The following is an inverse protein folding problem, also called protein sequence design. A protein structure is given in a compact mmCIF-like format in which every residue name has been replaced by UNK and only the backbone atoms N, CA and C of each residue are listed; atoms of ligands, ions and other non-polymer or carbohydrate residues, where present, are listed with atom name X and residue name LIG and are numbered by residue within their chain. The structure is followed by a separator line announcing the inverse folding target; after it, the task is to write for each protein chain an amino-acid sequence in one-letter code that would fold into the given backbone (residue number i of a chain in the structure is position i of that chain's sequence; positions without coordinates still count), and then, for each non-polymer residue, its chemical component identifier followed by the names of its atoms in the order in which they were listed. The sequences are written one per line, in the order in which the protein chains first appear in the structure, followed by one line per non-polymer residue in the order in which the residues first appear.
data_IF_528209552291
#
_entry.id   IF_528209552291
#
_cell.length_a   1.000
_cell.length_b   1.000
_cell.length_c   1.000
_cell.angle_alpha   90.00
_cell.angle_beta   90.00
_cell.angle_gamma   90.00
#
_symmetry.space_group_name_H-M   'P 1'
#
loop_
_entity.id
_entity.type
_entity.pdbx_description
1 polymer ?
#
# COMPACT_ATOMS: atom_id res chain seq x y z
N UNK A 1 41.68 -0.25 18.72
CA UNK A 1 42.09 -1.30 18.37
C UNK A 1 41.07 -2.65 18.26
N UNK A 2 40.70 -2.76 16.43
CA UNK A 2 39.59 -3.18 16.22
C UNK A 2 39.50 -2.54 15.20
N UNK A 3 37.70 -2.69 15.29
CA UNK A 3 36.63 -2.01 13.92
C UNK A 3 36.77 -0.72 13.96
N UNK A 4 37.01 0.23 12.92
CA UNK A 4 36.89 1.61 13.42
C UNK A 4 35.33 1.96 13.51
N UNK A 5 35.00 3.39 13.82
CA UNK A 5 33.63 3.69 13.69
C UNK A 5 32.86 3.56 12.16
N UNK A 6 33.55 3.86 11.11
CA UNK A 6 32.55 3.66 9.78
C UNK A 6 32.15 2.08 9.38
N UNK A 7 33.16 1.06 9.97
CA UNK A 7 32.79 -0.70 10.12
C UNK A 7 31.66 -0.94 10.84
N UNK A 8 32.07 -0.37 11.98
CA UNK A 8 30.71 -0.69 13.42
C UNK A 8 29.54 0.47 12.97
N UNK A 9 29.63 1.47 12.06
CA UNK A 9 27.92 1.79 11.14
C UNK A 9 27.83 0.98 10.39
N UNK A 10 28.64 0.64 9.20
CA UNK A 10 28.04 -0.29 8.26
C UNK A 10 27.52 -1.47 8.50
N UNK A 11 27.63 -2.19 9.80
CA UNK A 11 27.33 -3.47 10.43
C UNK A 11 26.47 -3.59 10.78
N UNK A 12 25.90 -2.26 11.68
CA UNK A 12 24.88 -1.87 12.44
C UNK A 12 23.48 -1.79 11.72
N UNK A 13 24.00 -0.79 9.95
CA UNK A 13 23.20 -0.53 9.12
C UNK A 13 22.45 -1.77 7.99
N UNK A 14 23.56 -2.73 8.14
CA UNK A 14 23.05 -3.94 7.51
C UNK A 14 22.83 -4.92 8.16
N UNK A 15 22.05 -4.61 9.39
CA UNK A 15 21.45 -5.98 10.33
C UNK A 15 20.25 -5.46 10.34
N UNK A 16 18.98 -6.71 9.74
CA UNK A 16 17.71 -6.05 9.64
C UNK A 16 16.98 -5.30 10.58
N UNK A 17 16.92 -5.64 11.96
CA UNK A 17 16.34 -5.18 13.02
C UNK A 17 17.33 -3.71 13.91
N UNK A 18 18.34 -3.42 13.56
CA UNK A 18 19.64 -2.57 14.32
C UNK A 18 19.48 -1.73 13.21
N UNK A 19 19.32 -1.62 11.90
CA UNK A 19 19.57 -0.58 10.61
C UNK A 19 18.58 0.82 11.09
N UNK A 20 17.71 0.54 12.02
CA UNK A 20 16.95 2.18 12.80
C UNK A 20 17.41 2.52 14.31
N UNK A 21 18.72 1.78 14.28
CA UNK A 21 19.21 2.85 15.96
C UNK A 21 19.95 3.88 15.16
N UNK A 22 19.54 5.31 15.00
CA UNK A 22 20.48 6.09 15.25
C UNK A 22 22.17 6.20 15.32
N UNK A 23 22.96 6.24 14.48
CA UNK A 23 24.55 6.46 14.69
C UNK A 23 24.70 7.78 14.74
N UNK A 24 25.47 8.63 15.58
CA UNK A 24 26.16 9.87 14.89
C UNK A 24 27.64 9.43 15.50
N UNK A 25 28.22 9.34 14.42
CA UNK A 25 29.88 9.45 13.86
C UNK A 25 30.92 10.50 14.66
N UNK A 26 31.36 10.41 15.79
CA UNK A 26 32.29 11.42 16.20
C UNK A 26 33.39 11.88 15.50
N UNK A 27 34.20 12.49 14.96
CA UNK A 27 35.19 12.38 14.11
C UNK A 27 36.04 13.81 14.56
N UNK A 28 37.27 13.21 14.65
CA UNK A 28 38.14 14.71 14.66
C UNK A 28 39.07 15.48 13.89
N UNK A 29 38.09 15.04 12.21
CA UNK A 29 38.68 15.18 10.95
C UNK A 29 37.12 16.07 10.32
N UNK A 30 37.60 17.33 10.12
CA UNK A 30 36.07 18.19 9.68
C UNK A 30 36.33 18.55 7.60
N UNK A 31 37.03 17.15 7.50
CA UNK A 31 37.00 16.81 6.03
C UNK A 31 35.93 16.36 5.28
N UNK A 32 35.94 16.91 3.70
CA UNK A 32 34.61 16.34 3.27
C UNK A 32 34.75 14.66 2.65
N UNK A 33 35.37 14.29 2.55
CA UNK A 33 36.01 13.02 2.33
C UNK A 33 35.37 12.00 3.39
N UNK A 34 36.02 12.40 4.61
CA UNK A 34 34.97 11.62 5.73
C UNK A 34 33.71 11.96 5.96
N UNK A 35 33.33 13.11 6.19
CA UNK A 35 31.99 12.51 6.06
C UNK A 35 31.17 11.82 4.89
N UNK A 36 31.50 12.16 4.01
CA UNK A 36 31.43 11.25 2.50
C UNK A 36 31.14 10.09 2.64
N UNK A 37 32.61 9.20 3.24
CA UNK A 37 32.66 7.97 3.70
C UNK A 37 31.28 6.94 4.92
N UNK A 38 31.48 8.67 5.54
CA UNK A 38 30.43 8.50 6.82
C UNK A 38 29.09 7.88 6.55
N UNK A 39 28.05 8.89 5.68
CA UNK A 39 27.19 9.06 4.65
C UNK A 39 26.77 7.36 4.39
N UNK A 40 27.98 7.08 2.86
CA UNK A 40 28.01 5.96 2.04
C UNK A 40 27.75 4.80 3.50
N UNK A 41 28.60 5.10 4.60
CA UNK A 41 27.99 3.72 5.69
C UNK A 41 26.98 3.61 6.32
N UNK A 42 25.76 4.86 6.30
CA UNK A 42 25.25 5.02 6.76
C UNK A 42 24.16 5.74 8.02
N UNK A 43 25.72 6.94 8.44
CA UNK A 43 25.86 7.26 9.96
C UNK A 43 24.32 8.53 9.11
N UNK A 44 23.75 8.82 10.53
CA UNK A 44 22.95 9.86 10.48
C UNK A 44 22.98 11.22 10.73
N UNK A 45 24.13 11.57 11.12
CA UNK A 45 25.26 11.93 11.47
C UNK A 45 26.33 12.63 12.11
N UNK A 46 26.96 13.51 12.29
CA UNK A 46 28.27 13.67 12.84
C UNK A 46 28.36 14.84 13.72
N UNK A 47 29.39 14.76 14.33
CA UNK A 47 29.72 15.72 15.44
C UNK A 47 31.58 15.76 15.28
N UNK A 48 31.72 16.94 15.09
CA UNK A 48 33.68 17.26 15.34
C UNK A 48 33.62 17.21 16.71
N UNK A 49 35.47 16.79 16.77
CA UNK A 49 35.56 17.18 18.14
C UNK A 49 36.21 18.70 18.56
N UNK A 50 36.35 19.00 20.00
CA UNK A 50 36.40 18.72 21.05
C UNK A 50 34.35 18.76 20.88
N UNK A 51 33.71 17.29 21.25
CA UNK A 51 32.35 16.88 21.32
C UNK A 51 32.00 18.26 22.14
N UNK A 52 30.67 19.22 21.87
CA UNK A 52 30.00 20.14 23.08
C UNK A 52 29.01 19.53 23.53
N UNK A 53 28.30 18.82 24.69
CA UNK A 53 27.44 18.28 25.14
C UNK A 53 26.03 18.74 24.80
N UNK A 54 25.90 19.62 24.48
CA UNK A 54 24.47 20.44 24.20
C UNK A 54 24.28 20.11 22.97
N UNK A 55 25.42 20.11 22.11
CA UNK A 55 25.21 20.03 20.33
C UNK A 55 24.72 18.41 20.50
N UNK A 56 25.28 17.89 20.99
CA UNK A 56 25.15 15.61 21.18
C UNK A 56 23.95 15.97 21.47
N UNK A 57 23.32 16.65 23.09
CA UNK A 57 22.26 16.09 23.20
C UNK A 57 21.02 17.02 22.33
N UNK A 58 21.30 18.03 21.62
CA UNK A 58 20.02 18.18 20.95
C UNK A 58 20.26 17.31 19.40
N UNK A 59 21.31 16.32 18.52
CA UNK A 59 21.07 15.79 17.81
C UNK A 59 20.68 14.82 18.11
N UNK A 60 20.88 13.82 18.96
CA UNK A 60 20.61 13.04 19.75
C UNK A 60 18.72 12.97 20.07
N UNK A 61 18.54 14.39 20.50
CA UNK A 61 16.83 14.22 20.79
C UNK A 61 16.10 14.30 19.18
N UNK A 62 16.47 14.95 18.55
CA UNK A 62 16.11 14.66 16.93
C UNK A 62 15.78 13.72 16.79
N UNK A 63 17.58 12.63 16.38
CA UNK A 63 17.27 11.71 15.31
C UNK A 63 16.72 10.28 16.57
N UNK A 64 16.41 10.59 17.89
CA UNK A 64 15.60 9.53 18.89
C UNK A 64 13.96 10.14 18.46
N UNK A 65 13.42 11.46 18.01
CA UNK A 65 12.32 11.64 18.12
C UNK A 65 11.83 10.97 16.22
N UNK A 66 12.85 11.20 15.89
CA UNK A 66 12.70 10.68 14.19
C UNK A 66 11.77 8.82 14.31
N UNK A 67 13.47 8.57 14.96
CA UNK A 67 13.17 7.43 15.16
C UNK A 67 11.69 7.03 15.82
N UNK A 68 11.51 7.79 17.10
CA UNK A 68 10.30 7.14 17.44
C UNK A 68 9.43 7.28 16.72
N UNK A 69 8.70 7.96 16.14
CA UNK A 69 8.00 8.24 14.92
C UNK A 69 7.77 7.19 13.56
N UNK A 70 9.04 6.57 13.40
CA UNK A 70 9.34 5.69 12.08
C UNK A 70 8.50 4.23 13.09
N UNK A 71 8.80 4.25 13.96
CA UNK A 71 8.56 3.10 15.10
C UNK A 71 6.90 2.50 14.82
N UNK A 72 6.47 3.99 15.07
CA UNK A 72 5.17 4.61 15.65
C UNK A 72 4.18 4.48 13.70
N UNK A 73 5.14 4.74 13.39
CA UNK A 73 4.38 4.66 11.64
C UNK A 73 4.01 2.99 11.03
N UNK A 74 5.51 2.34 11.41
CA UNK A 74 6.11 0.73 11.20
C UNK A 74 4.51 -0.03 12.03
N UNK A 75 4.46 0.68 13.06
CA UNK A 75 3.18 -0.03 14.20
C UNK A 75 2.05 0.13 13.64
N UNK A 76 1.68 1.22 13.13
CA UNK A 76 0.45 1.49 12.61
C UNK A 76 -0.05 0.60 11.17
N UNK A 77 0.76 0.64 10.04
CA UNK A 77 0.73 -0.26 8.63
C UNK A 77 0.44 -1.69 9.21
N UNK A 78 1.14 -1.90 10.19
CA UNK A 78 1.21 -3.66 10.75
C UNK A 78 -0.52 -3.67 11.46
N UNK A 79 -0.83 -2.71 11.66
CA UNK A 79 -1.78 -2.49 12.46
C UNK A 79 -2.95 -2.74 11.43
N UNK A 80 -3.05 -1.96 10.45
CA UNK A 80 -4.22 -1.41 9.21
C UNK A 80 -3.96 -2.89 8.63
N UNK A 81 -2.92 -3.86 8.12
CA UNK A 81 -2.85 -5.19 7.63
C UNK A 81 -3.26 -5.85 8.33
N UNK A 82 -3.08 -5.48 9.52
CA UNK A 82 -3.77 -6.97 10.16
C UNK A 82 -5.38 -6.74 10.11
N UNK A 83 -5.88 -5.62 10.01
CA UNK A 83 -7.09 -5.42 10.37
C UNK A 83 -8.02 -5.92 8.95
N UNK A 84 -7.67 -5.63 7.59
CA UNK A 84 -7.94 -5.95 6.86
C UNK A 84 -7.82 -7.19 6.27
N UNK A 85 -7.24 -8.10 7.08
CA UNK A 85 -6.64 -9.62 7.53
C UNK A 85 -7.91 -10.09 7.90
N UNK A 86 -8.42 -9.63 8.86
CA UNK A 86 -9.34 -9.84 9.87
C UNK A 86 -10.77 -10.10 9.15
N UNK A 87 -10.62 -8.95 8.51
CA UNK A 87 -12.14 -8.45 7.59
C UNK A 87 -12.30 -9.87 6.70
N UNK A 88 -10.90 -10.21 5.74
CA UNK A 88 -10.86 -11.01 5.01
C UNK A 88 -11.30 -12.33 5.55
N UNK A 89 -10.72 -12.71 6.77
CA UNK A 89 -11.47 -14.04 7.17
C UNK A 89 -12.92 -14.24 7.04
N UNK A 90 -13.47 -13.18 7.33
CA UNK A 90 -14.92 -13.12 7.03
C UNK A 90 -15.51 -13.73 5.75
N UNK A 91 -14.73 -13.21 4.84
CA UNK A 91 -15.11 -13.22 3.16
C UNK A 91 -14.20 -14.62 2.73
N UNK A 92 -14.90 -15.79 3.06
CA UNK A 92 -13.89 -17.16 2.95
C UNK A 92 -12.63 -17.48 1.73
N UNK A 93 -12.87 -16.29 0.37
CA UNK A 93 -12.36 -16.30 -0.80
C UNK A 93 -11.55 -15.11 -1.24
N UNK A 94 -11.02 -14.55 -0.10
CA UNK A 94 -10.06 -13.56 -0.26
C UNK A 94 -8.44 -13.46 0.29
N UNK A 95 -8.37 -14.53 0.69
CA UNK A 95 -6.86 -14.49 1.18
C UNK A 95 -5.85 -14.22 0.47
N UNK A 96 -5.25 -12.67 1.10
CA UNK A 96 -3.93 -11.89 0.65
C UNK A 96 -4.64 -11.18 -0.77
N UNK A 97 -6.08 -11.28 -1.05
CA UNK A 97 -6.64 -10.22 -1.67
C UNK A 97 -6.48 -9.21 -1.60
N UNK A 98 -6.57 -8.21 -0.66
CA UNK A 98 -6.61 -6.76 -0.35
C UNK A 98 -4.61 -6.63 -0.23
N UNK A 99 -4.06 -7.53 0.13
CA UNK A 99 -2.43 -7.58 -0.01
C UNK A 99 -2.09 -7.10 -1.60
N UNK A 100 -2.76 -7.88 -2.64
CA UNK A 100 -2.43 -8.14 -3.86
C UNK A 100 -3.04 -6.74 -4.75
N UNK A 101 -4.43 -6.34 -3.90
CA UNK A 101 -4.63 -5.33 -5.22
C UNK A 101 -3.76 -3.73 -4.50
N UNK A 102 -3.41 -3.94 -3.37
CA UNK A 102 -2.61 -2.69 -2.84
C UNK A 102 -1.21 -2.64 -3.58
N UNK A 103 -0.76 -4.02 -4.08
CA UNK A 103 0.47 -3.89 -4.42
C UNK A 103 0.20 -3.88 -5.92
N UNK A 104 -0.60 -4.72 -6.73
CA UNK A 104 -0.99 -3.99 -7.84
C UNK A 104 -1.31 -2.50 -8.44
N UNK A 105 -1.91 -1.69 -7.27
CA UNK A 105 -2.98 -0.46 -7.37
C UNK A 105 -1.07 0.24 -7.06
N UNK A 106 0.11 -0.01 -6.33
CA UNK A 106 1.35 0.77 -6.28
C UNK A 106 2.44 0.63 -7.41
N UNK A 107 1.70 -0.57 -8.07
CA UNK A 107 2.59 -0.75 -9.36
C UNK A 107 2.12 0.26 -10.61
N UNK A 108 0.82 0.09 -10.65
CA UNK A 108 0.36 1.11 -12.00
C UNK A 108 0.59 2.69 -11.56
N UNK A 109 0.49 2.98 -10.40
CA UNK A 109 0.81 4.54 -9.59
C UNK A 109 2.04 4.75 -10.55
N UNK A 110 3.24 3.59 -9.54
CA UNK A 110 4.54 4.56 -10.01
C UNK A 110 4.79 3.60 -11.80
N UNK A 111 4.16 3.25 -12.43
CA UNK A 111 3.98 3.37 -13.67
C UNK A 111 3.91 4.63 -14.60
N UNK A 112 2.63 5.13 -13.77
CA UNK A 112 2.01 6.68 -14.13
C UNK A 112 2.84 7.35 -13.63
N UNK A 113 4.20 7.17 -12.87
CA UNK A 113 5.04 8.34 -12.62
C UNK A 113 4.67 9.05 -10.95
N UNK A 114 3.73 7.99 -9.92
CA UNK A 114 3.81 8.97 -8.85
C UNK A 114 4.69 8.44 -8.03
N UNK A 115 5.58 8.86 -6.77
CA UNK A 115 6.53 8.53 -6.02
C UNK A 115 6.16 8.59 -4.65
N UNK A 116 7.36 8.29 -3.81
CA UNK A 116 7.16 8.40 -1.95
C UNK A 116 5.84 8.08 -1.76
N UNK A 117 5.33 8.67 -0.86
CA UNK A 117 4.04 8.40 -0.09
C UNK A 117 2.75 8.29 -0.87
N UNK A 118 2.52 9.19 -2.14
CA UNK A 118 1.77 8.12 -3.11
C UNK A 118 1.48 7.10 -3.34
N UNK A 119 2.64 6.43 -3.43
CA UNK A 119 2.56 5.09 -3.37
C UNK A 119 2.42 4.03 -2.37
N UNK A 120 2.61 4.95 -1.31
CA UNK A 120 2.33 3.74 0.23
C UNK A 120 0.77 4.47 0.20
N UNK A 121 -0.18 5.78 0.01
CA UNK A 121 -1.22 5.84 0.11
C UNK A 121 -2.03 5.14 -1.21
N UNK A 122 -1.74 4.50 -2.26
CA UNK A 122 -2.44 4.16 -3.16
C UNK A 122 -2.08 2.28 -2.61
N UNK A 123 -1.19 1.75 -2.06
CA UNK A 123 -1.45 0.50 -1.16
C UNK A 123 -2.01 0.33 -0.42
N UNK A 124 -2.26 1.55 0.43
CA UNK A 124 -2.88 1.44 1.76
C UNK A 124 -4.18 1.21 1.74
N UNK A 125 -4.60 2.57 0.53
CA UNK A 125 -6.23 2.48 0.54
C UNK A 125 -6.20 0.90 -0.67
N UNK A 126 -5.56 0.32 -1.34
CA UNK A 126 -6.11 -0.73 -2.21
C UNK A 126 -5.86 -2.05 -1.13
N UNK A 127 -5.27 -2.12 -0.30
CA UNK A 127 -5.28 -2.88 1.18
C UNK A 127 -6.78 -2.94 2.19
N UNK A 128 -7.16 -1.62 2.09
CA UNK A 128 -8.15 -1.56 2.96
C UNK A 128 -9.34 -0.82 1.93
N UNK A 129 -9.54 -0.96 0.97
CA UNK A 129 -10.27 -1.19 0.11
C UNK A 129 -11.82 -1.32 0.49
N UNK A 130 -12.07 -2.84 1.04
CA UNK A 130 -12.90 -3.46 1.38
C UNK A 130 -13.42 -3.82 2.66
N UNK A 131 -12.45 -2.57 3.28
CA UNK A 131 -12.77 -2.86 4.97
C UNK A 131 -13.77 -2.80 5.79
N UNK A 132 -15.04 -1.88 4.74
CA UNK A 132 -16.27 -1.98 5.16
C UNK A 132 -17.03 -2.90 5.03
N UNK A 133 -16.80 -3.79 4.32
CA UNK A 133 -17.58 -5.70 4.59
C UNK A 133 -17.41 -5.92 6.23
N UNK A 134 -16.88 -5.04 7.22
CA UNK A 134 -16.58 -5.38 8.49
C UNK A 134 -18.23 -5.35 8.55
N UNK A 135 -19.27 -4.78 8.10
CA UNK A 135 -20.55 -4.21 8.35
C UNK A 135 -21.43 -4.86 7.69
N UNK A 136 -21.05 -5.72 6.32
CA UNK A 136 -22.08 -6.27 5.60
C UNK A 136 -22.77 -7.90 6.98
N UNK A 137 -23.69 -8.01 6.84
CA UNK A 137 -24.34 -8.94 7.46
C UNK A 137 -24.38 -10.51 6.80
N UNK A 138 -23.40 -11.06 7.35
CA UNK A 138 -23.22 -12.35 7.04
C UNK A 138 -23.42 -13.27 6.40
N UNK A 139 -25.19 -13.61 6.13
CA UNK A 139 -26.03 -14.19 5.16
C UNK A 139 -26.26 -13.12 3.75
N UNK A 140 -25.80 -11.86 3.85
CA UNK A 140 -25.79 -11.49 2.53
C UNK A 140 -24.43 -11.50 2.00
N UNK A 141 -23.31 -11.16 2.69
CA UNK A 141 -21.57 -11.44 2.66
C UNK A 141 -21.48 -12.88 1.85
N UNK A 142 -22.00 -13.82 2.53
CA UNK A 142 -21.45 -15.38 2.33
C UNK A 142 -22.89 -16.49 1.46
N UNK A 143 -23.84 -15.61 0.70
CA UNK A 143 -24.95 -15.76 0.14
C UNK A 143 -24.07 -16.27 -1.14
N UNK A 144 -24.61 -17.76 -1.27
CA UNK A 144 -23.89 -18.76 -2.24
C UNK A 144 -24.87 -18.30 -3.89
N UNK A 145 -26.11 -17.65 -3.74
CA UNK A 145 -26.61 -17.31 -5.31
C UNK A 145 -26.21 -15.94 -5.52
N UNK A 146 -27.12 -14.95 -6.16
CA UNK A 146 -26.67 -13.92 -6.54
C UNK A 146 -28.13 -13.19 -5.48
N UNK A 147 -27.62 -12.05 -5.36
CA UNK A 147 -27.76 -11.18 -4.78
C UNK A 147 -29.01 -10.14 -5.02
N UNK A 148 -30.00 -10.30 -4.21
CA UNK A 148 -31.34 -9.65 -4.69
C UNK A 148 -31.35 -8.31 -4.76
N UNK A 149 -31.72 -6.74 -5.01
CA UNK A 149 -31.66 -5.79 -5.44
C UNK A 149 -31.25 -5.22 -4.04
N UNK A 150 -32.31 -5.40 -3.33
CA UNK A 150 -32.20 -5.17 -1.54
C UNK A 150 -31.09 -5.04 -1.25
N UNK A 151 -30.48 -6.40 -0.93
CA UNK A 151 -29.01 -7.27 -0.50
C UNK A 151 -28.09 -6.28 -1.40
N UNK A 152 -28.21 -6.04 -2.81
CA UNK A 152 -26.97 -5.27 -3.24
C UNK A 152 -27.28 -3.70 -2.87
N UNK A 153 -28.71 -2.93 -2.15
CA UNK A 153 -28.51 -1.85 -1.84
C UNK A 153 -27.34 -1.70 -0.38
N UNK A 154 -27.81 -3.26 0.72
CA UNK A 154 -26.50 -3.51 1.27
C UNK A 154 -25.24 -3.76 1.34
N UNK A 155 -24.97 -4.39 0.36
CA UNK A 155 -23.72 -4.43 -0.17
C UNK A 155 -23.00 -3.28 -0.76
N UNK A 156 -23.31 -2.50 -1.14
CA UNK A 156 -22.83 -1.36 -1.79
C UNK A 156 -22.35 -0.28 -0.35
N UNK A 157 -23.25 -0.29 0.76
CA UNK A 157 -22.54 0.48 1.52
C UNK A 157 -21.06 0.39 2.25
N UNK A 158 -20.87 -0.60 1.60
CA UNK A 158 -19.12 -1.38 2.68
C UNK A 158 -18.31 -0.26 2.32
N UNK A 159 -18.15 0.39 0.85
CA UNK A 159 -17.15 1.57 0.16
C UNK A 159 -17.32 2.78 1.31
N UNK A 160 -18.80 3.21 1.43
CA UNK A 160 -18.87 4.57 2.15
C UNK A 160 -18.56 3.88 3.67
N UNK A 161 -19.13 2.94 4.16
CA UNK A 161 -19.08 3.01 5.71
C UNK A 161 -16.91 2.40 5.95
N UNK A 162 -16.72 1.64 4.70
CA UNK A 162 -15.17 1.58 5.18
C UNK A 162 -14.34 3.18 5.10
N UNK A 163 -15.03 4.18 4.28
CA UNK A 163 -14.35 5.50 4.37
C UNK A 163 -14.60 5.78 6.19
N UNK A 164 -16.05 5.65 5.97
CA UNK A 164 -15.95 6.07 8.02
C UNK A 164 -15.14 5.49 8.67
N UNK A 165 -14.93 4.17 8.94
CA UNK A 165 -14.41 3.07 9.75
C UNK A 165 -13.03 4.35 10.04
N UNK A 166 -12.43 4.14 8.35
CA UNK A 166 -11.02 4.83 8.48
C UNK A 166 -10.75 6.20 8.70
N UNK A 167 -11.71 6.94 9.03
CA UNK A 167 -11.77 8.34 9.08
C UNK A 167 -11.06 9.30 10.35
N UNK A 168 -11.02 8.21 11.45
CA UNK A 168 -10.36 8.67 12.84
C UNK A 168 -8.60 8.97 12.58
N UNK A 169 -7.93 7.66 11.41
CA UNK A 169 -6.42 7.81 11.00
C UNK A 169 -6.19 8.98 10.70
N UNK A 170 -4.89 9.42 11.29
CA UNK A 170 -4.56 11.04 10.43
C UNK A 170 -3.80 10.94 9.32
N UNK A 171 -3.59 9.80 8.90
CA UNK A 171 -3.29 9.62 7.73
C UNK A 171 -4.23 9.06 6.38
N UNK A 172 -5.67 9.04 6.50
CA UNK A 172 -6.77 8.63 6.19
C UNK A 172 -7.01 9.61 4.99
N UNK A 173 -6.93 11.00 4.87
CA UNK A 173 -7.31 11.59 4.23
C UNK A 173 -6.71 11.44 2.88
N UNK A 174 -5.61 10.87 2.58
CA UNK A 174 -5.16 10.80 1.41
C UNK A 174 -5.54 9.10 0.57
N UNK A 175 -6.09 8.32 1.44
CA UNK A 175 -6.84 6.97 0.74
C UNK A 175 -8.12 7.10 1.42
N UNK A 176 -8.45 7.87 1.84
CA UNK A 176 -9.83 7.59 2.07
C UNK A 176 -10.82 7.69 0.66
N UNK A 177 -10.33 8.63 -0.38
CA UNK A 177 -10.62 8.47 -1.53
C UNK A 177 -10.63 7.50 -2.25
N UNK A 178 -9.67 6.35 -1.95
CA UNK A 178 -9.69 5.35 -2.84
C UNK A 178 -10.50 4.14 -2.15
N UNK A 179 -11.18 4.01 -0.56
CA UNK A 179 -11.98 3.04 -0.29
C UNK A 179 -13.43 3.42 -0.50
N UNK A 180 -13.61 4.77 -0.46
CA UNK A 180 -14.98 5.39 -1.15
C UNK A 180 -15.57 4.80 -2.34
N UNK A 181 -14.58 5.42 -3.30
CA UNK A 181 -14.86 5.58 -4.66
C UNK A 181 -13.79 4.09 -5.35
N UNK A 182 -13.94 3.36 -5.57
CA UNK A 182 -13.26 2.29 -5.97
C UNK A 182 -14.03 1.47 -6.56
N UNK A 183 -15.65 1.39 -6.73
CA UNK A 183 -16.83 0.85 -7.44
C UNK A 183 -17.57 2.14 -8.54
N UNK A 184 -16.46 3.25 -8.00
CA UNK A 184 -16.85 4.39 -9.11
C UNK A 184 -16.50 3.42 -10.68
N UNK A 185 -17.19 3.97 -11.57
CA UNK A 185 -17.62 3.41 -13.09
C UNK A 185 -16.91 5.03 -13.48
N UNK A 186 -15.88 4.43 -15.01
CA UNK A 186 -15.67 5.45 -15.91
C UNK A 186 -17.26 6.28 -16.78
N UNK A 187 -17.84 5.51 -16.84
CA UNK A 187 -19.07 6.19 -17.48
C UNK A 187 -20.51 6.44 -16.37
N UNK A 188 -19.84 6.88 -15.29
CA UNK A 188 -20.81 7.41 -13.93
C UNK A 188 -21.94 6.38 -13.58
N UNK A 189 -22.11 5.63 -13.97
CA UNK A 189 -22.71 4.30 -13.28
C UNK A 189 -22.25 3.25 -12.24
N UNK A 190 -21.54 4.12 -11.80
CA UNK A 190 -20.77 3.62 -10.02
C UNK A 190 -21.85 3.96 -9.22
N UNK A 191 -20.78 3.69 -8.05
CA UNK A 191 -21.37 3.97 -6.51
C UNK A 191 -20.09 4.03 -5.87
N UNK A 192 -20.42 5.08 -4.74
CA UNK A 192 -21.61 5.48 -4.27
C UNK A 192 -22.17 6.75 -4.08
N UNK A 193 -20.86 7.37 -5.42
CA UNK A 193 -21.26 8.99 -5.55
C UNK A 193 -21.57 9.22 -6.92
N UNK A 194 -21.76 8.00 -7.63
CA UNK A 194 -21.93 8.43 -9.49
C UNK A 194 -20.84 9.43 -10.09
N UNK A 195 -19.77 9.36 -9.81
CA UNK A 195 -18.54 10.32 -10.30
C UNK A 195 -18.41 9.13 -11.52
N UNK A 196 -17.52 10.50 -12.74
CA UNK A 196 -17.84 9.93 -13.53
C UNK A 196 -16.01 10.23 -14.32
N UNK A 197 -15.47 9.81 -15.18
CA UNK A 197 -14.42 9.70 -15.96
C UNK A 197 -13.15 10.54 -14.81
N UNK A 198 -12.68 11.88 -15.19
CA UNK A 198 -11.56 12.55 -13.85
C UNK A 198 -12.14 12.76 -12.70
N UNK A 199 -13.27 13.26 -12.41
CA UNK A 199 -14.19 13.29 -11.25
C UNK A 199 -13.89 12.31 -10.53
N UNK A 200 -13.65 11.22 -11.03
CA UNK A 200 -13.20 9.88 -10.06
C UNK A 200 -11.82 9.92 -9.47
N UNK A 201 -11.31 9.97 -7.96
CA UNK A 201 -10.22 10.23 -7.16
C UNK A 201 -9.02 9.31 -8.44
N UNK A 202 -8.26 9.79 -8.49
CA UNK A 202 -6.70 8.88 -9.39
C UNK A 202 -6.63 7.49 -8.85
N UNK A 203 -6.37 7.84 -7.36
CA UNK A 203 -6.47 6.49 -6.58
C UNK A 203 -7.48 5.26 -6.81
N UNK A 204 -8.83 5.97 -7.18
CA UNK A 204 -9.67 4.99 -6.87
C UNK A 204 -9.77 4.24 -8.43
N UNK A 205 -9.54 5.19 -9.12
CA UNK A 205 -9.69 4.69 -10.87
C UNK A 205 -8.68 3.19 -10.85
N UNK A 206 -7.35 3.59 -10.36
CA UNK A 206 -5.88 2.25 -9.95
C UNK A 206 -6.62 1.52 -9.33
N UNK A 207 -7.24 1.38 -8.53
CA UNK A 207 -7.74 0.59 -7.63
C UNK A 207 -8.74 -0.69 -7.79
N UNK A 208 -9.77 0.53 -8.85
CA UNK A 208 -10.39 -0.57 -9.80
C UNK A 208 -10.18 -1.49 -10.75
N UNK A 209 -8.96 -0.97 -11.48
CA UNK A 209 -8.13 -1.74 -12.44
C UNK A 209 -7.55 -3.10 -11.66
N UNK A 210 -6.72 -2.91 -10.54
CA UNK A 210 -6.43 -3.80 -9.80
C UNK A 210 -7.38 -5.04 -8.94
N UNK A 211 -8.65 -4.56 -8.29
CA UNK A 211 -9.32 -4.56 -7.56
C UNK A 211 -10.17 -6.07 -8.73
N UNK A 212 -10.43 -5.79 -10.10
CA UNK A 212 -11.01 -6.51 -11.15
C UNK A 212 -10.12 -7.57 -11.81
N UNK A 213 -8.73 -6.60 -11.93
CA UNK A 213 -7.75 -8.21 -12.46
C UNK A 213 -7.70 -8.70 -11.59
N UNK A 214 -7.42 -8.81 -9.91
CA UNK A 214 -7.29 -9.91 -8.83
C UNK A 214 -8.60 -11.08 -8.41
N UNK A 215 -9.83 -10.05 -8.81
CA UNK A 215 -10.92 -10.67 -8.80
C UNK A 215 -11.07 -11.37 -9.83
N UNK A 216 -10.75 -11.29 -11.37
CA UNK A 216 -10.72 -12.39 -12.39
C UNK A 216 -9.56 -13.84 -12.52
N UNK A 217 -8.60 -13.19 -12.08
CA UNK A 217 -7.76 -14.28 -11.62
C UNK A 217 -7.51 -15.33 -11.32
N UNK A 218 -8.13 -15.03 -9.79
CA UNK A 218 -8.33 -15.87 -8.66
C UNK A 218 -9.14 -16.83 -8.58
N UNK A 219 -9.53 -17.84 -8.35
CA UNK A 219 -10.53 -18.47 -7.80
C UNK A 219 -11.56 -17.98 -7.18
N UNK A 220 -12.94 -18.01 -7.02
CA UNK A 220 -13.85 -17.80 -6.10
C UNK A 220 -14.92 -18.96 -5.96
N UNK A 221 -15.56 -18.79 -5.01
CA UNK A 221 -16.72 -20.54 -4.90
C UNK A 221 -17.41 -20.49 -6.22
N UNK A 222 -17.85 -19.22 -7.07
CA UNK A 222 -19.06 -19.66 -8.37
C UNK A 222 -18.39 -19.19 -9.52
N UNK A 223 -16.85 -19.18 -9.21
CA UNK A 223 -16.10 -18.84 -10.49
C UNK A 223 -14.85 -19.13 -10.67
N UNK A 224 -14.46 -20.22 -11.59
CA UNK A 224 -13.05 -20.53 -11.71
C UNK A 224 -12.13 -19.86 -12.15
N UNK A 225 -10.99 -19.22 -11.47
CA UNK A 225 -9.64 -18.50 -12.28
C UNK A 225 -9.83 -17.96 -13.76
N UNK A 226 -9.40 -17.24 -14.65
CA UNK A 226 -9.97 -16.34 -15.57
C UNK A 226 -8.23 -16.57 -16.04
N UNK A 227 -7.80 -17.49 -17.05
CA UNK A 227 -6.01 -16.95 -18.15
C UNK A 227 -5.93 -15.30 -17.90
N UNK A 228 -4.38 -15.11 -17.59
CA UNK A 228 -4.42 -13.92 -17.90
C UNK A 228 -4.85 -13.11 -18.91
N UNK A 229 -4.54 -13.74 -20.14
CA UNK A 229 -5.32 -13.49 -21.53
C UNK A 229 -6.37 -13.12 -21.68
N UNK A 230 -7.00 -13.76 -21.35
CA UNK A 230 -8.88 -13.55 -21.33
C UNK A 230 -9.11 -12.69 -20.18
N UNK A 231 -8.63 -12.44 -19.34
CA UNK A 231 -8.62 -11.36 -17.78
C UNK A 231 -8.35 -10.14 -18.82
N UNK A 232 -6.95 -9.88 -19.09
CA UNK A 232 -6.69 -8.67 -20.12
C UNK A 232 -7.43 -8.72 -21.07
N UNK A 233 -8.57 -9.61 -22.04
CA UNK A 233 -9.55 -9.00 -22.88
C UNK A 233 -10.43 -8.60 -22.12
N UNK A 234 -11.31 -8.86 -20.96
CA UNK A 234 -12.04 -8.20 -20.20
C UNK A 234 -11.83 -6.82 -20.09
N UNK A 235 -10.59 -6.86 -19.31
CA UNK A 235 -10.84 -5.35 -19.11
C UNK A 235 -10.19 -4.64 -20.07
N UNK A 236 -9.91 -4.64 -21.33
CA UNK A 236 -9.71 -4.12 -22.85
C UNK A 236 -10.95 -3.66 -22.71
N UNK A 237 -12.17 -4.15 -22.77
CA UNK A 237 -13.65 -4.57 -23.42
C UNK A 237 -14.34 -3.39 -22.48
N UNK A 238 -14.22 -3.43 -20.71
CA UNK A 238 -14.77 -2.05 -20.46
C UNK A 238 -14.03 -1.26 -20.19
N UNK A 239 -12.70 -0.95 -20.25
CA UNK A 239 -12.10 0.59 -21.06
C UNK A 239 -13.02 1.86 -21.62
N UNK A 240 -12.80 2.52 -21.01
CA UNK A 240 -13.71 3.80 -21.11
C UNK A 240 -15.55 3.44 -20.80
N UNK A 241 -15.55 2.94 -20.46
CA UNK A 241 -16.92 2.26 -19.49
C UNK A 241 -17.08 2.16 -17.66
N UNK A 242 -16.09 0.85 -17.66
CA UNK A 242 -16.17 0.46 -16.20
C UNK A 242 -14.70 1.10 -15.82
N UNK A 243 -13.75 0.81 -16.38
CA UNK A 243 -12.14 1.53 -16.18
C UNK A 243 -12.01 2.50 -16.86
N UNK A 244 -11.05 3.06 -16.41
CA UNK A 244 -10.16 4.54 -17.27
C UNK A 244 -8.96 4.05 -18.33
N UNK A 245 -9.40 3.99 -19.41
CA UNK A 245 -8.53 3.84 -20.89
C UNK A 245 -7.27 3.54 -20.25
N UNK A 246 -6.56 4.85 -19.71
CA UNK A 246 -5.33 4.98 -19.40
C UNK A 246 -4.71 4.20 -18.45
N UNK A 247 -5.24 3.34 -17.62
CA UNK A 247 -4.94 2.49 -16.78
C UNK A 247 -5.02 1.11 -16.89
N UNK A 248 -6.01 0.74 -17.94
CA UNK A 248 -6.05 -0.73 -18.66
C UNK A 248 -4.83 -1.04 -19.47
N UNK A 249 -4.52 0.37 -20.53
CA UNK A 249 -3.39 0.16 -21.22
C UNK A 249 -1.91 0.13 -20.35
N UNK A 250 -1.83 1.04 -19.83
CA UNK A 250 -0.42 0.85 -18.83
C UNK A 250 -0.81 -0.60 -17.99
N UNK A 251 -1.63 -1.02 -17.41
CA UNK A 251 -1.51 -2.63 -16.41
C UNK A 251 -1.65 -3.31 -17.88
N UNK A 252 -2.36 -3.56 -18.64
CA UNK A 252 -1.30 -4.55 -19.64
C UNK A 252 -0.33 -4.92 -20.08
N UNK A 253 0.47 -3.63 -20.23
CA UNK A 253 2.03 -3.43 -20.26
C UNK A 253 2.48 -4.13 -18.71
N UNK A 254 2.27 -3.85 -17.92
CA UNK A 254 2.77 -4.26 -16.67
C UNK A 254 2.51 -5.69 -15.93
N UNK A 255 1.27 -6.40 -16.96
CA UNK A 255 0.92 -7.65 -16.68
C UNK A 255 1.71 -8.33 -17.74
N UNK A 256 2.04 -8.04 -18.70
CA UNK A 256 3.14 -8.68 -20.31
C UNK A 256 4.28 -8.15 -19.71
N UNK A 257 5.01 -7.75 -18.78
CA UNK A 257 6.11 -7.45 -18.20
C UNK A 257 6.48 -8.55 -17.09
N UNK A 258 5.32 -9.55 -16.48
CA UNK A 258 5.49 -10.72 -15.47
C UNK A 258 5.44 -10.07 -14.19
N UNK A 259 4.53 -8.98 -13.99
CA UNK A 259 4.40 -8.13 -12.76
C UNK A 259 3.09 -9.29 -11.93
N UNK A 260 2.02 -10.19 -12.72
CA UNK A 260 1.70 -10.88 -12.11
C UNK A 260 1.94 -11.98 -11.37
N UNK A 261 3.02 -12.31 -11.40
CA UNK A 261 4.21 -13.56 -10.70
C UNK A 261 4.69 -13.19 -10.01
N UNK A 262 5.43 -11.59 -9.87
CA UNK A 262 5.98 -10.77 -9.18
C UNK A 262 4.67 -10.25 -7.71
N UNK A 263 4.09 -10.36 -7.79
CA UNK A 263 3.00 -9.69 -6.97
C UNK A 263 2.46 -11.19 -6.20
N UNK A 264 2.66 -12.26 -7.13
CA UNK A 264 1.88 -13.72 -6.29
C UNK A 264 2.98 -14.17 -5.61
N UNK A 265 4.24 -13.84 -5.62
CA UNK A 265 5.71 -14.32 -4.84
C UNK A 265 5.73 -13.56 -3.55
N UNK A 266 5.19 -12.28 -3.73
CA UNK A 266 5.67 -11.28 -2.86
C UNK A 266 4.52 -11.08 -1.61
N UNK A 267 3.06 -11.70 -1.81
CA UNK A 267 2.11 -12.20 -1.40
C UNK A 267 2.30 -13.15 -0.53
N UNK A 268 2.95 -14.34 -0.98
CA UNK A 268 3.16 -15.50 -0.43
C UNK A 268 4.53 -15.16 0.67
N UNK A 269 5.23 -14.46 0.59
CA UNK A 269 6.42 -14.28 1.56
C UNK A 269 6.22 -13.38 3.38
N UNK A 270 5.27 -12.62 2.93
CA UNK A 270 4.41 -11.88 4.19
C UNK A 270 3.26 -12.88 4.99
N UNK A 271 3.36 -14.30 5.06
CA UNK A 271 2.74 -15.08 5.81
C UNK A 271 3.86 -15.86 6.16
N UNK A 272 4.86 -15.56 6.47
CA UNK A 272 6.26 -16.72 7.33
C UNK A 272 6.63 -15.96 8.58
#
# INVERSE_FOLDING_TARGET
PGLDGLAVCARLKAHPTRRLIPVVLVTAFDDRETKLRGLEAGADDFISRPVDASELRARARVLLRDRALNLRLDGAETIILTLARVVETRDLYTVHHSERVGRFAREIGRAHGLHGDDLTVLYQGGVLHDIGKAFIPSDILLKSGPLTDAEWEVMRTHSPQGAVICEPLRSAAFFLPVIRHHHERFDGRGYPDHLAGADIPLGARIAAVADAWDAMVNERPYRTALEHDQALRRLREGAGTQWDPAFIQLFGELIESGLADRVAAEALSFGR
#
